data_IF_004132670386
#
_entry.id   IF_004132670386
#
_cell.length_a   1.000
_cell.length_b   1.000
_cell.length_c   1.000
_cell.angle_alpha   90.00
_cell.angle_beta   90.00
_cell.angle_gamma   90.00
#
_symmetry.space_group_name_H-M   'P 1'
#
loop_
_entity.id
_entity.type
_entity.pdbx_description
1 polymer ?
#
# COMPACT_ATOMS: atom_id res chain seq x y z
N UNK A 1 -5.47 -6.22 -8.06
CA UNK A 1 -4.47 -5.90 -7.71
C UNK A 1 -3.50 -6.39 -6.72
N UNK A 2 -2.74 -6.78 -6.37
CA UNK A 2 -1.54 -7.29 -4.61
C UNK A 2 -0.79 -6.19 -4.62
N UNK A 3 -0.70 -5.92 -3.39
CA UNK A 3 0.11 -5.28 -2.39
C UNK A 3 1.15 -6.11 -0.96
N UNK A 4 2.05 -5.33 -0.83
CA UNK A 4 2.85 -5.93 0.50
C UNK A 4 3.81 -4.81 0.93
N UNK A 5 4.76 -5.10 1.62
CA UNK A 5 5.70 -4.37 2.02
C UNK A 5 7.22 -5.23 2.36
N UNK A 6 7.69 -4.56 1.61
CA UNK A 6 9.71 -4.82 1.78
C UNK A 6 10.40 -3.50 2.57
N UNK A 7 11.42 -4.30 3.40
CA UNK A 7 12.13 -2.90 3.96
C UNK A 7 13.63 -2.82 3.24
N UNK A 8 13.98 -1.91 3.02
CA UNK A 8 14.97 -1.33 2.47
C UNK A 8 16.34 -0.50 3.51
N UNK A 9 17.62 -0.35 2.76
CA UNK A 9 18.62 0.33 3.85
C UNK A 9 19.06 1.51 3.05
N UNK A 10 18.70 2.87 3.12
CA UNK A 10 19.18 4.06 2.54
C UNK A 10 20.35 4.83 3.61
N UNK A 11 21.38 4.49 2.74
CA UNK A 11 22.48 5.90 3.19
C UNK A 11 22.07 7.14 3.44
N UNK A 12 21.99 7.35 5.18
CA UNK A 12 21.92 8.77 5.52
C UNK A 12 22.88 9.55 5.45
N UNK A 13 22.94 10.83 6.13
CA UNK A 13 23.53 12.13 6.66
C UNK A 13 23.91 11.37 8.05
N UNK A 14 23.11 10.48 8.17
CA UNK A 14 23.20 10.61 9.82
C UNK A 14 23.44 8.40 9.81
N UNK A 15 23.72 8.06 8.81
CA UNK A 15 23.92 6.81 8.60
C UNK A 15 23.16 5.76 8.25
N UNK A 16 23.42 4.78 7.90
CA UNK A 16 22.40 3.70 7.26
C UNK A 16 21.09 3.62 8.25
N UNK A 17 19.79 3.86 7.53
CA UNK A 17 18.74 4.31 8.14
C UNK A 17 17.55 3.10 7.09
N UNK A 18 16.86 2.45 8.04
CA UNK A 18 15.39 1.29 7.65
C UNK A 18 14.43 2.04 7.03
N UNK A 19 14.18 1.65 5.85
CA UNK A 19 12.70 2.30 5.56
C UNK A 19 11.90 1.26 5.23
N UNK A 20 10.40 1.36 5.14
CA UNK A 20 9.44 0.55 4.53
C UNK A 20 9.15 0.87 3.50
N UNK A 21 8.88 0.18 2.33
CA UNK A 21 8.38 0.38 0.99
C UNK A 21 6.72 0.05 0.74
N UNK A 22 5.96 0.52 0.83
CA UNK A 22 4.86 -0.54 -0.05
C UNK A 22 4.68 -0.19 -1.25
N UNK A 23 4.62 -0.85 -2.16
CA UNK A 23 3.81 -1.37 -3.50
C UNK A 23 3.16 -2.43 -3.72
N UNK A 24 2.27 -2.05 -5.45
CA UNK A 24 1.24 -2.39 -5.67
C UNK A 24 2.00 -3.39 -6.97
N UNK A 25 1.18 -4.45 -7.58
CA UNK A 25 1.17 -4.91 -8.87
C UNK A 25 -0.09 -5.33 -8.98
N UNK A 26 -0.04 -5.39 -10.68
CA UNK A 26 -0.97 -5.82 -11.25
C UNK A 26 -0.34 -7.17 -11.75
N UNK A 27 -1.00 -8.55 -11.61
CA UNK A 27 -0.35 -9.77 -11.83
C UNK A 27 -0.12 -10.10 -13.02
N UNK A 28 -1.71 -9.66 -13.73
CA UNK A 28 -1.09 -9.77 -15.19
C UNK A 28 -0.32 -9.38 -15.94
N UNK A 29 0.01 -8.36 -15.47
CA UNK A 29 0.88 -7.14 -16.17
C UNK A 29 2.35 -6.99 -15.94
N UNK A 30 2.58 -7.86 -14.71
CA UNK A 30 3.30 -7.39 -14.09
C UNK A 30 3.73 -5.56 -13.51
N UNK A 31 3.30 -5.28 -14.01
CA UNK A 31 3.45 -3.76 -13.55
C UNK A 31 3.53 -3.55 -12.13
N UNK A 32 4.33 -3.10 -11.98
CA UNK A 32 4.73 -2.52 -10.20
C UNK A 32 4.53 -0.92 -10.12
N UNK A 33 4.02 -0.37 -9.12
CA UNK A 33 3.51 0.68 -8.98
C UNK A 33 4.23 1.01 -7.52
N UNK A 34 4.94 2.07 -6.68
CA UNK A 34 5.31 2.47 -5.15
C UNK A 34 4.23 3.32 -4.57
N UNK A 35 3.39 2.70 -4.20
CA UNK A 35 2.24 3.07 -2.86
C UNK A 35 3.11 4.23 -2.24
N UNK A 36 4.24 3.96 -1.56
CA UNK A 36 5.04 4.93 -0.80
C UNK A 36 6.09 4.55 0.30
N UNK A 37 7.23 5.25 0.66
CA UNK A 37 7.95 4.83 1.57
C UNK A 37 8.13 5.69 2.75
N UNK A 38 7.83 4.95 4.02
CA UNK A 38 8.60 5.26 5.28
C UNK A 38 9.46 5.02 5.70
N UNK A 39 9.90 5.98 6.65
CA UNK A 39 10.90 5.51 8.12
C UNK A 39 9.96 5.05 8.89
N UNK A 40 8.32 5.52 8.83
CA UNK A 40 7.95 5.24 10.51
C UNK A 40 6.24 4.84 9.73
N UNK A 41 6.48 3.98 9.70
CA UNK A 41 5.11 2.91 8.61
C UNK A 41 4.53 2.97 9.60
N UNK A 42 3.19 3.41 9.65
CA UNK A 42 1.82 3.29 10.65
C UNK A 42 0.49 3.91 10.17
N UNK A 43 -0.71 3.71 11.07
CA UNK A 43 -1.82 3.54 10.70
C UNK A 43 -1.78 5.10 10.08
N UNK A 44 -1.26 6.44 10.72
CA UNK A 44 -1.64 7.71 10.44
C UNK A 44 -0.79 7.68 8.29
N UNK A 45 0.50 6.81 8.26
CA UNK A 45 0.68 6.70 7.29
C UNK A 45 -0.11 5.98 6.45
N UNK A 46 -0.74 5.13 6.86
CA UNK A 46 -1.27 4.22 5.73
C UNK A 46 -2.89 5.10 5.67
N UNK A 47 -3.04 5.36 6.48
CA UNK A 47 -4.79 6.72 6.17
C UNK A 47 -4.47 7.50 5.11
N UNK A 48 -3.49 8.27 4.82
CA UNK A 48 -3.05 9.24 4.16
C UNK A 48 -2.54 8.39 2.55
N UNK A 49 -2.10 6.83 2.69
CA UNK A 49 -2.09 6.37 1.46
C UNK A 49 -3.38 6.14 0.95
N UNK A 50 -4.01 5.20 1.90
CA UNK A 50 -5.49 5.08 1.52
C UNK A 50 -6.24 5.96 0.74
N UNK A 51 -6.12 7.41 1.01
CA UNK A 51 -6.61 8.60 0.30
C UNK A 51 -5.76 9.12 -1.10
N UNK A 52 -4.54 9.02 -1.18
CA UNK A 52 -3.92 8.93 -2.25
C UNK A 52 -4.31 8.08 -3.35
N UNK A 53 -4.03 6.65 -2.68
CA UNK A 53 -4.76 6.04 -3.77
C UNK A 53 -6.60 5.96 -4.58
N UNK A 54 -7.06 6.45 -3.60
CA UNK A 54 -8.59 7.08 -3.93
C UNK A 54 -8.81 8.28 -4.79
N UNK A 55 -7.67 8.73 -4.71
CA UNK A 55 -8.01 10.54 -5.21
C UNK A 55 -8.32 10.18 -6.69
N UNK A 56 -9.64 10.46 -7.37
CA UNK A 56 -10.32 10.66 -8.22
C UNK A 56 -9.27 10.50 -9.75
N UNK A 57 -9.41 9.91 -10.88
CA UNK A 57 -8.51 10.31 -11.89
C UNK A 57 -7.27 10.05 -11.99
N UNK A 58 -6.65 9.48 -10.95
CA UNK A 58 -5.22 9.28 -11.08
C UNK A 58 -4.84 7.89 -10.36
N UNK A 59 -5.46 7.59 -9.50
CA UNK A 59 -5.31 6.87 -8.08
C UNK A 59 -4.97 5.45 -8.85
N UNK A 60 -4.03 4.89 -8.36
CA UNK A 60 -3.56 3.12 -8.69
C UNK A 60 -4.33 2.23 -8.47
N UNK A 61 -5.84 2.17 -7.54
CA UNK A 61 -6.76 1.43 -7.25
C UNK A 61 -7.66 1.58 -8.61
N UNK A 62 -7.75 2.88 -9.16
CA UNK A 62 -9.16 3.42 -10.12
C UNK A 62 -9.25 2.21 -11.16
N UNK A 63 -9.99 1.61 -10.88
CA UNK A 63 -11.25 0.85 -11.58
C UNK A 63 -11.17 -0.45 -11.26
N UNK A 64 -9.81 -0.86 -9.91
CA UNK A 64 -10.03 -2.19 -9.74
C UNK A 64 -11.05 -2.53 -8.76
N UNK A 65 -11.44 -4.16 -9.17
CA UNK A 65 -12.57 -4.04 -7.92
C UNK A 65 -11.85 -4.66 -6.85
N UNK A 66 -10.40 -4.97 -7.00
CA UNK A 66 -9.88 -5.87 -5.80
C UNK A 66 -8.57 -5.80 -5.41
N UNK A 67 -8.14 -5.33 -4.25
CA UNK A 67 -6.69 -5.58 -3.82
C UNK A 67 -6.40 -6.74 -2.93
N UNK A 68 -5.49 -7.45 -3.37
CA UNK A 68 -4.50 -8.71 -1.84
C UNK A 68 -3.57 -8.41 -1.32
N UNK A 69 -3.80 -8.49 -0.18
CA UNK A 69 -2.94 -8.25 0.68
C UNK A 69 -2.03 -9.67 1.75
N UNK A 70 -1.67 -9.67 2.32
CA UNK A 70 -1.02 -10.46 3.67
C UNK A 70 -1.80 -9.47 4.52
N UNK A 71 -1.46 -10.21 5.64
CA UNK A 71 -1.72 -10.32 6.94
C UNK A 71 -1.07 -8.70 7.88
N UNK A 72 -0.44 -7.99 6.84
CA UNK A 72 0.52 -7.08 7.67
C UNK A 72 -0.48 -6.31 8.74
N UNK A 73 -0.39 -5.79 10.00
CA UNK A 73 -1.02 -4.73 10.91
C UNK A 73 -1.62 -3.55 10.40
N UNK A 74 -0.07 -3.25 9.16
CA UNK A 74 -0.18 -1.93 8.76
C UNK A 74 -1.80 -1.95 7.42
N UNK A 75 -1.84 -2.54 7.09
CA UNK A 75 -3.12 -2.84 6.55
C UNK A 75 -4.34 -2.48 7.39
N UNK A 76 -4.40 -1.53 8.04
CA UNK A 76 -5.52 -0.76 9.21
C UNK A 76 -7.00 -1.27 8.42
N UNK A 77 -7.89 -0.92 9.13
CA UNK A 77 -9.34 -0.92 9.03
C UNK A 77 -9.76 0.29 8.90
N UNK A 78 -8.86 1.49 8.62
CA UNK A 78 -9.10 2.06 8.07
C UNK A 78 -9.23 2.93 6.72
N UNK A 79 -7.45 2.16 6.55
CA UNK A 79 -7.16 2.05 4.98
C UNK A 79 -8.07 0.69 3.87
N UNK A 80 -8.91 -0.26 4.86
CA UNK A 80 -9.75 -1.20 4.01
C UNK A 80 -11.26 -0.14 4.01
N UNK A 81 -11.55 0.72 4.97
CA UNK A 81 -12.80 1.16 5.10
C UNK A 81 -12.40 2.19 3.35
N UNK A 82 -11.87 3.10 3.33
CA UNK A 82 -11.59 4.31 2.59
C UNK A 82 -11.47 3.26 1.34
N UNK A 83 -10.84 1.89 1.16
CA UNK A 83 -10.39 1.35 -0.47
C UNK A 83 -11.79 0.84 -0.63
N UNK A 84 -13.02 0.36 0.62
CA UNK A 84 -14.29 0.20 -0.06
C UNK A 84 -15.23 0.75 -0.45
N UNK A 85 -15.36 2.11 0.17
CA UNK A 85 -16.12 3.07 0.20
C UNK A 85 -15.68 3.91 -1.10
N UNK A 86 -15.03 3.50 -2.00
CA UNK A 86 -14.21 3.39 -3.34
C UNK A 86 -14.37 2.69 -4.18
N UNK A 87 -15.11 1.25 -3.96
CA UNK A 87 -15.57 0.41 -4.10
C UNK A 87 -14.46 -0.71 -4.98
N UNK A 88 -13.45 -0.62 -3.94
CA UNK A 88 -11.84 -1.78 -3.85
C UNK A 88 -12.52 -2.58 -2.43
N UNK A 89 -12.78 -3.73 -3.19
CA UNK A 89 -12.95 -5.32 -2.23
C UNK A 89 -11.61 -5.59 -2.02
N UNK A 90 -10.64 -5.23 -0.52
CA UNK A 90 -9.63 -6.10 -0.10
C UNK A 90 -9.78 -7.51 0.14
N UNK A 91 -8.74 -8.34 0.10
CA UNK A 91 -9.09 -9.82 0.00
C UNK A 91 -7.22 -10.22 0.77
N UNK A 92 -7.73 -11.01 1.81
CA UNK A 92 -6.37 -11.10 2.98
C UNK A 92 -6.04 -12.51 2.38
N UNK A 93 -4.69 -12.28 2.42
CA UNK A 93 -4.40 -14.00 2.35
C UNK A 93 -4.53 -14.95 3.39
N UNK A 94 -4.34 -16.29 2.75
CA UNK A 94 -4.84 -17.70 3.65
C UNK A 94 -3.41 -17.13 4.46
N UNK A 95 -3.68 -18.05 6.24
CA UNK A 95 -2.51 -18.45 6.96
C UNK A 95 -1.55 -19.46 6.62
#
# INVERSE_FOLDING_TARGET
>A
MAADFFPIEVWTRYGLQRFIVLFFIEPSTRKVETGGISRTANGLWMSQIARNLTYADEGIVSGKGYLIHDRDPLFTTEFVKVLADFGVKTLKLPP
#
